data_IF_374798194080
#
_entry.id   IF_374798194080
#
_cell.length_a   1.000
_cell.length_b   1.000
_cell.length_c   1.000
_cell.angle_alpha   90.00
_cell.angle_beta   90.00
_cell.angle_gamma   90.00
#
_symmetry.space_group_name_H-M   'P 1'
#
loop_
_entity.id
_entity.type
_entity.pdbx_description
1 polymer ?
#
# COMPACT_ATOMS: atom_id res chain seq x y z
N UNK A 1 3.94 -1.13 7.90
CA UNK A 1 3.02 0.18 8.11
C UNK A 1 3.13 0.76 6.37
N UNK A 2 4.03 1.96 6.54
CA UNK A 2 4.44 3.16 5.79
C UNK A 2 4.06 2.57 4.87
N UNK A 3 4.97 1.64 4.32
CA UNK A 3 5.52 1.33 2.74
C UNK A 3 3.95 0.85 2.04
N UNK A 4 3.55 -0.14 2.80
CA UNK A 4 1.93 -0.57 2.37
C UNK A 4 1.59 0.65 1.80
N UNK A 5 0.83 1.89 2.38
CA UNK A 5 0.37 3.04 1.89
C UNK A 5 1.07 3.72 0.78
N UNK A 6 2.45 4.17 0.82
CA UNK A 6 3.20 4.24 -0.11
C UNK A 6 3.12 3.63 -1.33
N UNK A 7 2.91 2.02 -1.55
CA UNK A 7 2.57 1.40 -2.53
C UNK A 7 1.20 1.45 -3.21
N UNK A 8 0.21 1.78 -2.50
CA UNK A 8 -1.32 2.08 -3.02
C UNK A 8 -1.07 3.18 -3.67
N UNK A 9 -1.40 2.93 -5.13
CA UNK A 9 -1.41 4.27 -6.54
C UNK A 9 -2.93 5.17 -6.18
N UNK A 10 -3.83 5.17 -5.38
CA UNK A 10 -4.98 5.76 -4.76
C UNK A 10 -4.40 6.97 -3.54
N UNK A 11 -3.33 6.74 -2.82
CA UNK A 11 -3.04 7.29 -1.71
C UNK A 11 -2.10 8.50 -2.57
N UNK A 12 -2.65 9.72 -1.72
CA UNK A 12 -1.54 10.67 -2.82
C UNK A 12 -0.61 12.09 -1.62
N UNK A 13 -1.46 11.47 -0.37
CA UNK A 13 -0.74 12.39 0.86
C UNK A 13 -0.61 11.08 1.62
N UNK A 14 0.56 10.89 2.86
CA UNK A 14 0.58 10.88 4.02
C UNK A 14 1.06 11.54 5.27
N UNK A 15 0.34 11.66 6.32
CA UNK A 15 0.82 12.03 7.02
C UNK A 15 1.01 11.00 8.76
N UNK A 16 2.50 11.11 8.85
CA UNK A 16 3.25 10.52 10.14
C UNK A 16 2.29 11.06 11.25
N UNK A 17 1.56 10.39 12.34
CA UNK A 17 1.40 11.03 13.99
C UNK A 17 0.54 12.74 13.63
N UNK A 18 -0.56 12.84 13.08
CA UNK A 18 -1.53 14.09 12.42
C UNK A 18 -2.08 13.72 13.92
N UNK A 19 -2.52 15.52 14.57
CA UNK A 19 -2.73 16.48 15.38
C UNK A 19 -3.81 15.03 16.41
N UNK A 20 -3.89 15.00 17.73
CA UNK A 20 -4.75 13.89 18.31
C UNK A 20 -5.66 14.19 18.17
N UNK A 21 -6.81 13.12 18.91
CA UNK A 21 -8.19 13.80 18.40
C UNK A 21 -8.88 13.62 19.96
N UNK A 22 -9.37 14.14 20.62
CA UNK A 22 -10.01 13.81 22.07
C UNK A 22 -11.14 13.72 21.76
N UNK A 23 -11.64 12.40 22.88
CA UNK A 23 -13.05 11.82 23.01
C UNK A 23 -12.76 11.27 24.19
N UNK A 24 -14.29 10.66 24.72
CA UNK A 24 -15.04 10.43 25.80
C UNK A 24 -13.92 9.12 26.46
N UNK A 25 -14.10 8.28 27.55
CA UNK A 25 -13.58 6.99 27.67
C UNK A 25 -15.27 6.65 28.57
N UNK A 26 -14.93 5.10 28.56
CA UNK A 26 -16.13 4.66 29.23
C UNK A 26 -17.07 5.14 30.18
N UNK A 27 -15.42 5.51 31.12
CA UNK A 27 -15.91 6.52 32.43
C UNK A 27 -16.42 8.42 32.11
N UNK A 28 -16.43 8.34 30.63
CA UNK A 28 -16.57 10.01 30.71
C UNK A 28 -15.69 10.58 30.61
N UNK A 29 -14.44 10.24 31.17
CA UNK A 29 -13.29 11.16 31.29
C UNK A 29 -12.46 11.72 29.68
N UNK A 30 -12.01 12.89 29.86
CA UNK A 30 -11.48 12.99 28.74
C UNK A 30 -10.07 12.63 28.06
N UNK A 31 -10.01 11.76 26.83
CA UNK A 31 -8.39 11.45 26.52
C UNK A 31 -8.27 11.79 25.25
N UNK A 32 -7.38 11.84 24.77
CA UNK A 32 -6.86 11.92 23.36
C UNK A 32 -6.40 10.88 22.50
N UNK A 33 -6.28 10.63 21.31
CA UNK A 33 -5.93 9.37 20.81
C UNK A 33 -5.05 10.38 19.37
N UNK A 34 -4.09 10.17 19.52
CA UNK A 34 -2.89 10.12 18.08
C UNK A 34 -3.25 9.13 17.41
N UNK A 35 -3.51 9.27 16.48
CA UNK A 35 -3.99 8.25 15.24
C UNK A 35 -2.11 8.28 14.19
N UNK A 36 -1.92 6.48 13.98
CA UNK A 36 -0.48 6.67 13.45
C UNK A 36 -0.22 7.34 12.13
N UNK A 37 -1.64 7.24 11.24
CA UNK A 37 -1.01 7.72 9.77
C UNK A 37 -2.32 8.56 9.80
N UNK A 38 -2.57 9.53 8.68
CA UNK A 38 -3.71 10.00 7.98
C UNK A 38 -3.32 10.02 6.82
N UNK A 39 -3.97 9.79 6.31
CA UNK A 39 -4.10 9.71 4.77
C UNK A 39 -5.13 10.26 3.43
N UNK A 40 -4.46 10.93 2.65
CA UNK A 40 -5.35 11.89 1.52
C UNK A 40 -5.92 10.22 0.20
N UNK A 41 -6.64 10.57 -0.12
CA UNK A 41 -6.88 10.11 -1.74
C UNK A 41 -7.19 10.28 -2.53
N UNK A 42 -7.41 9.76 -3.93
CA UNK A 42 -7.05 10.48 -4.77
C UNK A 42 -8.95 10.67 -5.10
N UNK A 43 -10.12 9.99 -4.28
CA UNK A 43 -11.22 10.70 -4.80
C UNK A 43 -11.04 12.06 -3.16
N UNK A 44 -10.56 12.25 -2.81
CA UNK A 44 -10.85 14.04 -2.19
C UNK A 44 -10.61 13.61 -0.35
N UNK A 45 -11.09 11.77 -0.22
CA UNK A 45 -11.37 11.33 1.27
C UNK A 45 -10.68 11.19 1.92
N UNK A 46 -10.52 11.52 3.37
CA UNK A 46 -8.89 11.28 4.01
C UNK A 46 -9.85 10.55 5.11
N UNK A 47 -8.64 9.40 5.54
CA UNK A 47 -8.64 8.00 6.45
C UNK A 47 -7.71 8.28 7.62
N UNK A 48 -8.18 8.38 8.92
CA UNK A 48 -7.32 8.41 9.67
C UNK A 48 -6.92 7.09 10.45
N UNK A 49 -5.70 6.68 10.73
CA UNK A 49 -5.48 4.92 10.61
C UNK A 49 -4.58 4.65 11.69
N UNK A 50 -5.22 4.06 12.40
CA UNK A 50 -4.51 3.80 13.67
C UNK A 50 -3.61 1.98 13.43
N UNK A 51 -2.71 1.65 13.80
CA UNK A 51 -2.15 0.18 13.69
C UNK A 51 -1.79 -0.32 14.92
N UNK A 52 -2.30 -1.53 15.08
CA UNK A 52 -1.67 -1.99 16.26
C UNK A 52 -1.45 -3.67 16.07
N UNK A 53 -0.70 -4.43 16.77
CA UNK A 53 -0.64 -5.94 16.96
C UNK A 53 -1.85 -6.10 17.14
N UNK A 54 -2.77 -7.47 16.82
CA UNK A 54 -4.08 -7.52 16.75
C UNK A 54 -4.13 -8.48 18.19
N UNK A 55 -3.53 -9.05 18.65
CA UNK A 55 -3.71 -9.92 20.06
C UNK A 55 -3.17 -8.36 21.29
N UNK A 56 -2.89 -7.32 21.06
CA UNK A 56 -3.09 -5.84 21.79
C UNK A 56 -4.57 -5.38 21.69
N UNK A 57 -4.92 -5.59 20.30
CA UNK A 57 -6.16 -4.63 19.84
C UNK A 57 -7.28 -5.63 20.87
N UNK A 58 -6.94 -6.86 20.48
CA UNK A 58 -8.40 -7.51 21.13
C UNK A 58 -8.08 -7.50 22.65
N UNK A 59 -6.71 -7.80 23.57
CA UNK A 59 -6.68 -8.01 24.78
C UNK A 59 -6.98 -6.67 25.73
N UNK A 60 -6.90 -5.58 24.81
CA UNK A 60 -7.16 -3.89 25.39
C UNK A 60 -8.83 -3.65 25.14
N UNK A 61 -9.76 -4.20 24.45
CA UNK A 61 -10.49 -3.64 23.78
C UNK A 61 -10.39 -2.34 23.38
N UNK A 62 -9.40 -2.50 22.51
CA UNK A 62 -9.12 -0.97 21.80
C UNK A 62 -10.21 -1.03 20.30
N UNK A 63 -10.63 -1.84 19.58
CA UNK A 63 -11.54 -1.67 18.73
C UNK A 63 -13.06 -1.06 19.24
N UNK A 64 -14.01 -1.04 20.95
CA UNK A 64 -14.40 -0.19 21.10
C UNK A 64 -14.27 1.08 21.78
N UNK A 65 -12.59 1.30 21.70
CA UNK A 65 -11.88 2.25 22.27
C UNK A 65 -11.80 3.42 20.61
N UNK A 66 -11.56 2.35 19.96
CA UNK A 66 -11.43 2.97 18.64
C UNK A 66 -12.90 3.44 18.04
N UNK A 67 -14.27 3.00 18.65
CA UNK A 67 -15.36 3.17 17.84
C UNK A 67 -15.79 4.42 18.16
N UNK A 68 -15.15 4.68 19.76
CA UNK A 68 -15.76 5.92 20.82
C UNK A 68 -14.50 7.21 20.04
N UNK A 69 -13.61 6.71 19.64
CA UNK A 69 -12.50 7.71 19.21
C UNK A 69 -13.23 8.27 17.32
N UNK A 70 -13.51 7.34 16.57
CA UNK A 70 -14.16 7.16 15.57
C UNK A 70 -15.50 8.49 15.44
N UNK A 71 -16.56 7.93 17.04
CA UNK A 71 -17.73 9.17 17.18
C UNK A 71 -17.59 10.94 17.25
N UNK A 72 -16.27 10.69 17.95
CA UNK A 72 -15.44 12.04 18.18
C UNK A 72 -14.54 12.83 17.50
N UNK A 73 -14.41 12.05 16.83
CA UNK A 73 -13.50 12.40 15.36
C UNK A 73 -14.08 13.09 14.02
N UNK A 74 -14.18 14.38 13.90
CA UNK A 74 -14.60 15.45 12.95
C UNK A 74 -14.49 14.98 11.50
N UNK A 75 -15.23 15.31 11.13
CA UNK A 75 -15.31 15.11 9.22
C UNK A 75 -14.44 16.10 8.82
N UNK A 76 -14.32 17.01 9.42
CA UNK A 76 -12.92 17.99 8.86
C UNK A 76 -11.70 17.39 8.97
N UNK A 77 -11.75 16.51 9.88
CA UNK A 77 -10.15 15.38 10.07
C UNK A 77 -9.91 14.55 9.43
N UNK A 78 -10.96 13.65 9.18
CA UNK A 78 -11.04 12.57 8.66
C UNK A 78 -12.61 11.72 8.00
N UNK A 79 -12.37 11.55 7.28
CA UNK A 79 -13.96 11.04 6.43
C UNK A 79 -14.05 9.03 7.18
N UNK A 80 -12.92 8.62 7.70
CA UNK A 80 -13.32 7.53 7.82
C UNK A 80 -11.94 6.83 8.92
N UNK A 81 -12.48 6.33 9.98
CA UNK A 81 -11.38 5.91 10.91
C UNK A 81 -11.27 4.15 11.06
N UNK A 82 -9.66 3.82 10.63
CA UNK A 82 -9.60 2.38 10.37
C UNK A 82 -8.83 1.62 11.50
N UNK A 83 -8.63 0.77 11.88
CA UNK A 83 -7.66 -0.28 12.73
C UNK A 83 -6.92 -0.94 11.75
N UNK A 84 -5.48 -1.45 11.35
CA UNK A 84 -5.17 -1.71 10.76
C UNK A 84 -3.80 -2.98 11.71
N UNK A 85 -4.10 -3.86 11.32
CA UNK A 85 -3.32 -4.90 11.93
C UNK A 85 -2.22 -5.35 11.48
N UNK A 86 -1.66 -6.68 11.82
CA UNK A 86 -0.46 -7.19 10.93
C UNK A 86 -1.58 -8.87 10.50
N UNK A 87 -3.18 -8.49 10.61
CA UNK A 87 -3.88 -9.80 9.83
C UNK A 87 -4.86 -8.85 8.93
N UNK A 88 -4.69 -7.80 8.65
CA UNK A 88 -5.08 -6.78 7.69
C UNK A 88 -4.32 -6.74 6.11
N UNK A 89 -3.27 -7.42 6.15
CA UNK A 89 -2.37 -7.82 4.82
C UNK A 89 -1.75 -8.61 4.74
N UNK A 90 -1.40 -9.04 4.26
CA UNK A 90 -0.27 -10.76 3.69
C UNK A 90 1.29 -9.60 3.92
N UNK A 91 1.54 -11.16 4.61
CA UNK A 91 3.03 -10.70 4.66
C UNK A 91 4.10 -10.49 3.66
N UNK A 92 3.18 -10.65 2.40
CA UNK A 92 4.06 -10.70 0.63
C UNK A 92 3.57 -9.56 0.62
N UNK A 93 2.93 -9.05 0.76
CA UNK A 93 2.41 -7.25 0.25
C UNK A 93 3.11 -6.28 0.97
N UNK A 94 4.01 -6.65 2.51
CA UNK A 94 4.57 -5.90 3.43
C UNK A 94 5.89 -6.01 2.52
N UNK A 95 6.10 -7.13 2.24
CA UNK A 95 8.13 -7.31 1.42
C UNK A 95 8.00 -6.74 -0.12
N UNK A 96 6.92 -6.59 -0.49
CA UNK A 96 6.75 -6.28 -1.83
C UNK A 96 6.46 -4.70 -1.65
N UNK A 97 5.88 -4.04 -0.79
CA UNK A 97 5.73 -2.63 -0.53
C UNK A 97 6.84 -2.34 -0.75
N UNK A 98 7.55 -2.79 0.92
CA UNK A 98 8.89 -2.45 0.98
C UNK A 98 10.48 -2.55 -0.50
N UNK A 99 10.12 -3.51 -1.21
CA UNK A 99 10.87 -3.59 -2.31
C UNK A 99 10.45 -2.53 -3.46
N UNK A 100 9.30 -2.29 -3.62
CA UNK A 100 9.01 -1.06 -4.39
C UNK A 100 9.75 0.29 -4.31
N UNK A 101 9.08 0.66 -2.72
CA UNK A 101 9.78 1.55 -2.18
C UNK A 101 11.19 2.18 -2.60
N UNK A 102 12.27 0.71 -2.43
CA UNK A 102 13.55 1.03 -2.84
C UNK A 102 13.86 1.15 -4.01
N UNK A 103 12.71 0.57 -4.72
CA UNK A 103 12.96 0.41 -6.51
C UNK A 103 12.46 2.10 -7.11
N UNK A 104 11.84 2.39 -6.73
CA UNK A 104 11.48 3.82 -6.85
C UNK A 104 12.19 5.16 -6.54
N UNK A 105 13.45 4.44 -5.29
CA UNK A 105 14.62 5.20 -5.20
C UNK A 105 15.42 6.05 -5.77
N UNK A 106 15.77 4.62 -7.36
CA UNK A 106 16.48 4.89 -8.14
C UNK A 106 15.81 4.76 -9.85
N UNK A 107 15.17 6.25 -10.05
CA UNK A 107 14.77 5.73 -11.58
C UNK A 107 15.19 5.67 -12.45
N UNK A 108 15.00 4.81 -13.79
CA UNK A 108 15.68 4.13 -14.52
C UNK A 108 14.94 4.23 -15.86
N UNK A 109 14.37 5.35 -16.56
CA UNK A 109 13.28 5.66 -17.58
C UNK A 109 14.09 4.59 -18.98
N UNK A 110 15.16 4.42 -19.01
CA UNK A 110 15.46 3.29 -20.46
C UNK A 110 14.60 1.49 -19.90
N UNK A 111 14.76 1.71 -18.40
CA UNK A 111 14.39 0.76 -18.35
C UNK A 111 13.00 -0.03 -18.21
N UNK A 112 12.40 0.63 -18.07
CA UNK A 112 11.21 1.26 -17.59
C UNK A 112 10.09 1.77 -18.83
N UNK A 113 10.60 2.24 -20.16
CA UNK A 113 10.20 2.13 -21.24
C UNK A 113 10.51 1.00 -21.99
N UNK A 114 11.74 0.34 -21.60
CA UNK A 114 11.73 -1.13 -22.76
C UNK A 114 10.81 -2.13 -22.12
N UNK A 115 10.52 -1.93 -20.96
CA UNK A 115 9.38 -2.86 -20.20
C UNK A 115 8.06 -2.72 -20.41
N UNK A 116 7.50 -1.17 -20.83
CA UNK A 116 6.70 -0.81 -21.28
C UNK A 116 5.98 -1.12 -22.90
N UNK A 117 7.37 -1.31 -23.60
CA UNK A 117 7.26 -1.90 -24.96
C UNK A 117 7.30 -2.82 -25.25
N UNK A 118 7.83 -3.89 -24.53
CA UNK A 118 7.59 -5.23 -24.46
C UNK A 118 6.06 -5.65 -23.81
N UNK A 119 5.78 -5.07 -23.01
CA UNK A 119 4.67 -5.19 -22.42
C UNK A 119 3.37 -4.84 -23.28
N UNK A 120 3.29 -4.07 -24.13
CA UNK A 120 2.22 -3.40 -25.48
C UNK A 120 2.19 -4.77 -26.75
N UNK A 121 3.51 -5.62 -26.57
CA UNK A 121 3.39 -6.74 -27.57
C UNK A 121 2.99 -8.39 -26.81
N UNK A 122 2.77 -7.88 -25.19
CA UNK A 122 2.43 -9.24 -25.47
C UNK A 122 0.84 -9.96 -25.54
N UNK A 123 1.00 -11.03 -25.79
CA UNK A 123 -0.69 -11.24 -26.55
C UNK A 123 -0.93 -12.90 -25.76
N UNK A 124 -0.21 -12.57 -24.02
CA UNK A 124 -0.37 -13.69 -23.17
C UNK A 124 -0.06 -13.80 -22.11
N UNK A 125 -0.01 -14.82 -20.71
CA UNK A 125 0.78 -14.80 -20.12
C UNK A 125 2.44 -15.03 -20.15
N UNK A 126 3.16 -14.32 -19.28
CA UNK A 126 4.28 -14.53 -19.62
C UNK A 126 4.78 -14.88 -17.71
N UNK A 127 6.21 -14.69 -17.61
CA UNK A 127 6.75 -14.68 -16.66
C UNK A 127 7.62 -13.24 -16.28
N UNK A 128 8.42 -12.74 -14.98
CA UNK A 128 9.18 -11.42 -15.27
C UNK A 128 10.33 -12.26 -15.60
N UNK A 129 10.93 -13.57 -15.36
CA UNK A 129 11.86 -13.19 -15.58
C UNK A 129 12.39 -13.61 -17.43
N UNK A 130 11.33 -13.95 -18.31
CA UNK A 130 11.06 -14.30 -19.37
C UNK A 130 10.96 -12.94 -20.35
N UNK A 131 10.18 -11.95 -19.36
CA UNK A 131 10.28 -9.95 -19.91
C UNK A 131 11.78 -9.70 -19.80
N UNK A 132 11.96 -9.53 -18.34
CA UNK A 132 13.87 -9.44 -18.24
C UNK A 132 14.61 -9.75 -19.05
N UNK A 133 15.22 -11.20 -19.42
CA UNK A 133 15.61 -11.54 -20.45
C UNK A 133 15.27 -11.30 -22.05
N UNK A 134 14.24 -11.22 -22.60
CA UNK A 134 13.72 -10.06 -23.91
C UNK A 134 14.36 -8.98 -23.66
N UNK A 135 14.24 -7.98 -22.98
CA UNK A 135 14.98 -6.71 -22.52
C UNK A 135 16.13 -6.88 -22.71
N UNK A 136 16.83 -7.77 -22.42
CA UNK A 136 18.31 -7.75 -22.24
C UNK A 136 18.93 -6.66 -20.87
N UNK A 137 18.35 -6.21 -19.93
CA UNK A 137 18.74 -5.79 -19.12
C UNK A 137 18.74 -5.68 -17.69
N UNK A 138 18.20 -7.13 -17.73
CA UNK A 138 18.93 -8.02 -16.17
C UNK A 138 18.28 -7.67 -15.18
N UNK A 139 18.66 -6.92 -14.15
CA UNK A 139 18.28 -6.71 -12.87
C UNK A 139 17.30 -5.16 -13.03
N UNK A 140 17.90 -4.33 -13.76
CA UNK A 140 17.19 -2.91 -14.09
C UNK A 140 15.72 -3.46 -14.32
N UNK A 141 15.51 -4.54 -15.73
CA UNK A 141 14.07 -4.51 -16.07
C UNK A 141 13.20 -5.25 -15.06
N UNK A 142 13.90 -6.24 -14.28
CA UNK A 142 13.06 -6.43 -13.11
C UNK A 142 12.37 -5.60 -12.26
N UNK A 143 13.28 -5.04 -11.55
CA UNK A 143 13.14 -3.53 -11.63
C UNK A 143 11.47 -2.94 -11.76
N UNK A 144 11.88 -2.93 -13.13
CA UNK A 144 11.00 -2.02 -13.94
C UNK A 144 9.45 -2.48 -13.80
N UNK A 145 9.66 -3.84 -14.43
CA UNK A 145 8.57 -4.88 -14.39
C UNK A 145 8.18 -4.77 -12.59
N UNK A 146 8.56 -4.39 -11.80
CA UNK A 146 7.87 -5.15 -10.71
C UNK A 146 7.30 -3.66 -10.29
N UNK A 147 8.20 -2.04 -10.90
CA UNK A 147 7.34 -0.99 -10.56
C UNK A 147 5.99 -0.92 -11.52
N UNK A 148 6.06 -1.30 -12.78
CA UNK A 148 4.62 -1.59 -13.57
C UNK A 148 3.56 -2.91 -13.10
N UNK A 149 3.94 -3.65 -12.37
CA UNK A 149 2.83 -4.32 -11.80
C UNK A 149 1.81 -3.64 -10.42
N UNK A 150 2.73 -2.59 -9.85
CA UNK A 150 2.16 -1.16 -9.16
C UNK A 150 1.82 -0.41 -9.98
N UNK A 151 2.11 -0.38 -11.19
CA UNK A 151 1.28 1.01 -11.89
C UNK A 151 0.61 0.65 -12.50
N UNK A 152 -0.29 -0.79 -12.36
CA UNK A 152 -1.56 -1.46 -13.31
C UNK A 152 -1.07 -1.77 -15.05
N UNK A 153 0.25 -1.46 -15.33
CA UNK A 153 0.24 -1.63 -16.91
C UNK A 153 0.81 -2.90 -16.74
N UNK A 154 1.58 -3.61 -15.66
CA UNK A 154 1.17 -5.03 -15.68
C UNK A 154 0.23 -5.72 -14.42
N UNK A 155 -0.38 -6.91 -14.77
CA UNK A 155 -0.72 -7.82 -13.31
C UNK A 155 -0.20 -8.97 -12.95
N UNK A 156 -0.08 -9.10 -12.21
CA UNK A 156 0.24 -10.70 -11.05
C UNK A 156 -0.88 -11.32 -11.96
N UNK A 157 -0.81 -12.92 -12.01
CA UNK A 157 -1.58 -13.66 -12.08
C UNK A 157 -2.30 -14.44 -10.37
N UNK A 158 -0.87 -14.58 -9.54
CA UNK A 158 -0.95 -15.37 -8.36
C UNK A 158 -0.51 -14.24 -7.22
N UNK A 159 -1.25 -14.38 -6.07
CA UNK A 159 -0.66 -13.27 -5.09
C UNK A 159 0.41 -14.46 -4.47
N UNK A 160 1.63 -13.44 -3.62
CA UNK A 160 2.93 -13.96 -3.37
C UNK A 160 3.68 -12.51 -2.75
N UNK A 161 4.86 -13.06 -3.09
CA UNK A 161 6.33 -11.97 -3.22
C UNK A 161 6.42 -12.39 -4.62
N UNK A 162 6.83 -11.00 -5.33
CA UNK A 162 7.37 -10.62 -6.76
C UNK A 162 8.44 -11.14 -6.84
N UNK A 163 8.36 -12.31 -7.51
CA UNK A 163 9.73 -12.95 -7.98
C UNK A 163 9.96 -13.20 -9.50
N UNK A 164 11.14 -13.53 -10.10
CA UNK A 164 11.49 -13.47 -11.36
C UNK A 164 10.43 -15.04 -12.14
N UNK A 165 10.18 -15.64 -11.02
CA UNK A 165 9.25 -16.94 -11.57
C UNK A 165 7.56 -16.32 -11.99
N UNK A 166 7.50 -15.28 -10.46
CA UNK A 166 5.69 -14.60 -10.97
C UNK A 166 5.20 -14.70 -12.21
N UNK A 167 4.09 -15.13 -12.17
CA UNK A 167 3.26 -15.42 -13.45
C UNK A 167 2.25 -13.54 -13.69
N UNK A 168 2.55 -12.86 -15.29
CA UNK A 168 2.30 -11.89 -15.64
C UNK A 168 1.57 -11.55 -16.78
N UNK A 169 0.44 -11.41 -16.92
CA UNK A 169 -0.24 -10.65 -17.87
C UNK A 169 -0.26 -8.90 -18.00
N UNK A 170 -0.25 -8.72 -19.27
CA UNK A 170 -1.04 -7.07 -19.60
C UNK A 170 -2.12 -6.72 -18.44
N UNK A 171 -2.00 -5.46 -17.78
CA UNK A 171 -2.98 -5.00 -16.87
C UNK A 171 -3.49 -4.20 -17.61
N UNK A 172 -5.13 -3.87 -16.98
CA UNK A 172 -6.13 -3.25 -17.74
C UNK A 172 -5.30 -1.74 -17.61
N UNK A 173 -4.54 -0.73 -18.97
CA UNK A 173 -4.37 0.26 -19.05
C UNK A 173 -6.23 1.01 -18.43
N UNK A 174 -6.11 1.85 -17.69
CA UNK A 174 -6.57 2.73 -16.78
C UNK A 174 -6.66 3.97 -17.85
#
# INVERSE_FOLDING_TARGET
MLYLLLARPDVVEVWDQPPPVCYQDTTGRKRSHTFDFLIAVTSGKRIAIAVKPDAIAERQGFRETLQRIRAATPLSFADKVVLITERSYCPSAARNAQKLHDFRRTPDPEADGSIETLVRGLSGPTTIAELVEASGLGGRAFRAAFKAIYAGVLRAIEPGDILPTTRIIPGALQ
#
